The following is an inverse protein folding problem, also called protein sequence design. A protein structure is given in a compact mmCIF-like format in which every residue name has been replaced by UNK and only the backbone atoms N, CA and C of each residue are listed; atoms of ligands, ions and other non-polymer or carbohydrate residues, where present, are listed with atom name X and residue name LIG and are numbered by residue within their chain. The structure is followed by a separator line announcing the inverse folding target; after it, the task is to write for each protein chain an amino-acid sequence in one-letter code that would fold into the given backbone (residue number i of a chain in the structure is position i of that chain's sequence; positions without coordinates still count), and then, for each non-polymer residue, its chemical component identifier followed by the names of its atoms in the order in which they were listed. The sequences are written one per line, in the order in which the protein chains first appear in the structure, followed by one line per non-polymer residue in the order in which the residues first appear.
data_IF_605646582308
#
_entry.id   IF_605646582308
#
_cell.length_a   1.000
_cell.length_b   1.000
_cell.length_c   1.000
_cell.angle_alpha   90.00
_cell.angle_beta   90.00
_cell.angle_gamma   90.00
#
_symmetry.space_group_name_H-M   'P 1'
#
loop_
_entity.id
_entity.type
_entity.pdbx_description
1 polymer ?
#
# COMPACT_ATOMS: atom_id res chain seq x y z
N UNK A 1 -12.96 -26.22 21.44
CA UNK A 1 -12.57 -25.31 20.45
C UNK A 1 -13.38 -24.69 19.91
N UNK A 2 -13.62 -23.34 20.48
CA UNK A 2 -14.52 -22.65 19.37
C UNK A 2 -14.45 -21.46 19.91
N UNK A 3 -13.42 -20.57 20.24
CA UNK A 3 -12.85 -19.33 20.57
C UNK A 3 -12.22 -18.42 19.21
N UNK A 4 -11.56 -19.24 18.09
CA UNK A 4 -10.85 -18.73 16.94
C UNK A 4 -12.02 -18.38 15.88
N UNK A 5 -13.59 -17.62 15.78
CA UNK A 5 -14.07 -17.46 15.26
C UNK A 5 -14.06 -16.23 15.02
N UNK A 6 -13.53 -15.14 15.66
CA UNK A 6 -14.50 -13.81 15.40
C UNK A 6 -13.72 -12.56 14.75
N UNK A 7 -12.88 -12.90 13.75
CA UNK A 7 -12.67 -11.78 12.83
C UNK A 7 -13.57 -12.05 11.80
N UNK A 8 -15.08 -11.43 12.21
CA UNK A 8 -15.68 -10.96 10.54
C UNK A 8 -15.15 -10.60 9.35
N UNK A 9 -15.61 -10.58 8.46
CA UNK A 9 -15.19 -10.45 7.08
C UNK A 9 -15.13 -8.97 6.92
N UNK A 10 -15.95 -8.44 7.60
CA UNK A 10 -16.52 -6.91 7.98
C UNK A 10 -15.20 -6.13 8.93
N UNK A 11 -14.89 -7.24 9.57
CA UNK A 11 -13.91 -6.57 10.69
C UNK A 11 -12.42 -6.14 9.84
N UNK A 12 -12.26 -7.67 8.88
CA UNK A 12 -10.98 -7.89 8.31
C UNK A 12 -11.22 -6.72 7.16
N UNK A 13 -12.15 -6.11 6.40
CA UNK A 13 -11.91 -5.16 5.39
C UNK A 13 -11.86 -4.13 6.27
N UNK A 14 -13.01 -3.74 7.66
CA UNK A 14 -12.35 -2.73 8.25
C UNK A 14 -10.72 -2.22 8.26
N UNK A 15 -10.29 -2.63 9.11
CA UNK A 15 -9.26 -2.90 9.21
C UNK A 15 -7.96 -2.69 8.18
N UNK A 16 -8.70 -3.36 6.92
CA UNK A 16 -7.31 -3.38 5.55
C UNK A 16 -8.22 -1.71 5.12
N UNK A 17 -9.25 -1.52 5.32
CA UNK A 17 -9.22 0.14 4.64
C UNK A 17 -8.10 1.31 5.12
N UNK A 18 -8.48 0.91 6.84
CA UNK A 18 -7.68 1.71 7.87
C UNK A 18 -6.15 1.96 7.26
N UNK A 19 -5.79 0.24 7.62
CA UNK A 19 -4.65 0.40 7.07
C UNK A 19 -4.03 0.83 5.70
N UNK A 20 -4.58 0.73 4.73
CA UNK A 20 -4.49 1.60 3.42
C UNK A 20 -4.61 3.03 3.57
N UNK A 21 -5.70 3.03 4.06
CA UNK A 21 -5.46 4.82 4.16
C UNK A 21 -4.71 5.48 5.22
N UNK A 22 -4.02 4.86 5.97
CA UNK A 22 -2.82 5.29 6.64
C UNK A 22 -1.47 5.28 5.71
N UNK A 23 -1.48 4.08 5.21
CA UNK A 23 -0.86 3.85 3.94
C UNK A 23 -0.71 5.49 2.98
N UNK A 24 -1.68 5.81 2.55
CA UNK A 24 -2.00 6.89 1.45
C UNK A 24 -1.63 8.23 2.22
N UNK A 25 -2.06 8.48 3.74
CA UNK A 25 -1.24 9.34 4.19
C UNK A 25 -0.11 9.40 4.17
N UNK A 26 0.97 8.46 4.91
CA UNK A 26 2.30 8.51 4.75
C UNK A 26 2.50 8.83 3.51
N UNK A 27 2.35 8.29 2.38
CA UNK A 27 2.70 8.50 0.96
C UNK A 27 2.51 10.17 0.64
N UNK A 28 1.13 10.42 0.72
CA UNK A 28 1.07 12.30 0.66
C UNK A 28 1.80 12.98 1.54
N UNK A 29 2.19 12.32 2.75
CA UNK A 29 3.15 13.44 3.67
C UNK A 29 4.62 13.38 2.82
N UNK A 30 4.98 12.64 2.72
CA UNK A 30 6.77 12.19 2.56
C UNK A 30 6.77 12.70 1.20
N UNK A 31 5.72 12.17 0.06
CA UNK A 31 5.80 12.99 -1.09
C UNK A 31 5.45 14.58 -1.03
N UNK A 32 4.76 14.96 -0.68
CA UNK A 32 4.36 16.65 -0.60
C UNK A 32 5.27 17.14 0.58
N UNK A 33 5.25 16.96 1.43
CA UNK A 33 6.04 17.98 2.59
C UNK A 33 7.66 17.44 2.65
N UNK A 34 8.31 16.38 2.70
CA UNK A 34 9.23 15.91 2.95
C UNK A 34 10.34 16.12 1.62
N UNK A 35 9.52 15.45 0.31
CA UNK A 35 10.16 15.23 -1.09
C UNK A 35 9.46 16.21 -2.52
N UNK A 36 9.26 17.33 -1.75
CA UNK A 36 8.22 18.38 -2.53
C UNK A 36 9.04 18.24 -4.21
N UNK A 37 8.47 18.73 -5.22
CA UNK A 37 9.02 18.88 -6.16
C UNK A 37 8.04 20.32 -6.66
N UNK A 38 9.00 21.05 -7.44
CA UNK A 38 8.46 22.42 -7.63
C UNK A 38 6.97 22.38 -8.67
N UNK A 39 6.46 21.37 -9.04
CA UNK A 39 5.31 20.77 -9.87
C UNK A 39 4.19 20.69 -9.17
N UNK A 40 4.93 19.91 -7.35
CA UNK A 40 4.01 19.00 -6.60
C UNK A 40 3.04 19.51 -6.19
N UNK A 41 1.75 19.38 -6.70
CA UNK A 41 0.05 20.14 -6.71
C UNK A 41 -0.55 19.36 -5.90
N UNK A 42 -0.38 18.21 -5.16
CA UNK A 42 -0.94 17.46 -4.97
C UNK A 42 -2.25 16.83 -3.94
N UNK A 43 -3.57 16.48 -3.97
CA UNK A 43 -4.31 16.44 -2.74
C UNK A 43 -4.52 15.03 -1.82
N UNK A 44 -4.87 14.96 -0.99
CA UNK A 44 -4.38 13.25 -0.59
C UNK A 44 -6.06 13.02 -1.43
N UNK A 45 -6.64 13.09 -2.10
CA UNK A 45 -8.36 12.34 -2.78
C UNK A 45 -7.43 12.10 -3.99
N UNK A 46 -6.46 12.47 -4.71
CA UNK A 46 -5.60 12.26 -5.61
C UNK A 46 -4.84 11.31 -5.41
N UNK A 47 -3.99 11.11 -4.53
CA UNK A 47 -3.53 9.89 -4.27
C UNK A 47 -4.14 8.58 -3.78
N UNK A 48 -5.21 9.22 -3.28
CA UNK A 48 -6.06 7.86 -2.70
C UNK A 48 -7.05 6.96 -3.86
N UNK A 49 -6.92 8.12 -5.03
CA UNK A 49 -7.72 7.55 -6.48
C UNK A 49 -6.90 6.21 -6.84
N UNK A 50 -5.62 7.03 -7.10
CA UNK A 50 -4.40 6.80 -7.73
C UNK A 50 -3.48 5.45 -6.99
N UNK A 51 -3.57 5.44 -5.91
CA UNK A 51 -2.88 3.99 -5.09
C UNK A 51 -4.25 3.40 -5.29
N UNK A 52 -5.66 3.26 -5.21
CA UNK A 52 -6.50 2.75 -5.45
C UNK A 52 -6.46 1.60 -6.72
N UNK A 53 -6.16 2.31 -7.74
CA UNK A 53 -6.04 2.04 -9.45
C UNK A 53 -4.46 1.38 -9.23
N UNK A 54 -3.41 1.80 -8.55
CA UNK A 54 -2.57 0.44 -8.56
C UNK A 54 -2.97 -0.99 -8.24
N UNK A 55 -3.63 -1.45 -7.79
CA UNK A 55 -4.11 -2.44 -7.58
C UNK A 55 -4.66 -3.29 -9.13
N UNK A 56 -5.31 -2.36 -9.64
CA UNK A 56 -6.13 -3.05 -11.05
C UNK A 56 -5.70 -4.02 -11.86
N UNK A 57 -4.24 -4.19 -11.58
CA UNK A 57 -3.27 -5.60 -12.63
C UNK A 57 -3.26 -6.62 -11.87
N UNK A 58 -3.73 -6.47 -10.28
CA UNK A 58 -4.03 -7.66 -9.97
C UNK A 58 -5.59 -8.42 -10.49
N UNK A 59 -6.22 -8.10 -11.96
CA UNK A 59 -7.20 -8.93 -12.09
C UNK A 59 -6.94 -10.07 -12.79
N UNK A 60 -5.41 -9.98 -13.36
CA UNK A 60 -4.96 -10.90 -14.08
C UNK A 60 -5.06 -12.11 -13.60
N UNK A 61 -4.86 -12.12 -12.27
CA UNK A 61 -5.08 -13.34 -11.36
C UNK A 61 -6.40 -14.25 -12.05
N UNK A 62 -7.15 -14.21 -12.71
CA UNK A 62 -8.37 -14.38 -13.19
C UNK A 62 -7.63 -16.01 -13.77
N UNK A 63 -6.79 -15.41 -14.65
CA UNK A 63 -5.88 -16.35 -15.73
C UNK A 63 -5.51 -17.51 -15.12
N UNK A 64 -5.39 -17.44 -13.93
CA UNK A 64 -4.46 -18.86 -12.72
C UNK A 64 -5.75 -19.43 -12.77
N UNK A 65 -6.14 -19.70 -12.90
CA UNK A 65 -7.79 -20.86 -13.23
C UNK A 65 -7.34 -22.40 -13.75
N UNK A 66 -6.59 -21.59 -14.88
CA UNK A 66 -5.38 -22.66 -15.58
C UNK A 66 -4.48 -23.28 -14.76
N UNK A 67 -4.92 -24.53 -14.86
CA UNK A 67 -4.15 -25.78 -13.67
C UNK A 67 -2.62 -25.27 -14.30
N UNK A 68 -1.80 -24.68 -13.44
CA UNK A 68 0.06 -24.90 -13.66
C UNK A 68 0.30 -23.29 -13.68
N UNK A 69 -0.60 -22.10 -14.32
CA UNK A 69 -0.32 -20.86 -14.68
C UNK A 69 -0.52 -19.63 -13.63
N UNK A 70 -1.24 -20.44 -12.21
CA UNK A 70 -1.12 -19.37 -11.02
C UNK A 70 -0.36 -18.55 -10.35
N UNK A 71 0.85 -19.50 -10.38
CA UNK A 71 2.10 -19.12 -9.62
C UNK A 71 2.47 -17.67 -10.39
N UNK A 72 2.97 -18.56 -11.98
CA UNK A 72 3.58 -17.23 -12.92
C UNK A 72 2.59 -16.26 -12.83
N UNK A 73 1.30 -16.59 -13.48
CA UNK A 73 0.36 -15.05 -13.50
C UNK A 73 0.34 -14.11 -11.99
N UNK A 74 0.86 -14.76 -10.87
CA UNK A 74 0.73 -14.00 -9.80
C UNK A 74 1.69 -13.18 -9.30
N UNK A 75 3.11 -14.30 -9.75
CA UNK A 75 4.36 -13.21 -9.75
C UNK A 75 4.37 -11.86 -10.57
N UNK A 76 3.60 -12.43 -11.67
CA UNK A 76 3.70 -10.83 -12.91
C UNK A 76 2.68 -10.04 -12.40
N UNK A 77 1.79 -10.75 -11.99
CA UNK A 77 0.47 -9.51 -11.20
C UNK A 77 1.13 -8.28 -10.12
N UNK A 78 2.30 -9.37 -8.80
CA UNK A 78 2.50 -8.65 -7.90
C UNK A 78 4.11 -7.84 -8.65
N UNK A 79 4.58 -7.95 -9.43
CA UNK A 79 5.89 -7.08 -10.31
C UNK A 79 4.76 -6.04 -10.74
N UNK A 80 3.87 -5.97 -11.45
CA UNK A 80 3.39 -5.06 -12.21
C UNK A 80 2.00 -4.14 -11.29
N UNK A 81 1.79 -4.78 -10.19
CA UNK A 81 1.12 -3.92 -9.46
C UNK A 81 2.35 -2.90 -8.40
N UNK A 82 3.64 -3.53 -8.21
CA UNK A 82 4.63 -2.68 -7.79
C UNK A 82 4.73 -1.33 -8.53
N UNK A 83 5.10 -1.76 -10.00
CA UNK A 83 5.25 -0.83 -11.01
C UNK A 83 4.02 0.23 -11.30
N UNK A 84 2.81 -0.25 -10.91
CA UNK A 84 1.58 0.14 -11.01
C UNK A 84 1.74 1.59 -9.89
N UNK A 85 1.92 1.28 -8.58
CA UNK A 85 2.46 1.62 -7.52
C UNK A 85 3.13 2.92 -7.10
N UNK A 86 4.45 2.82 -8.31
CA UNK A 86 5.10 3.82 -8.20
C UNK A 86 5.05 4.77 -9.53
N UNK A 87 4.12 4.42 -10.46
CA UNK A 87 3.26 4.98 -11.49
C UNK A 87 1.81 5.85 -10.97
N UNK A 88 1.60 5.20 -10.12
CA UNK A 88 0.06 6.36 -9.41
C UNK A 88 0.59 7.01 -8.77
N UNK A 89 2.04 6.79 -7.56
CA UNK A 89 2.54 8.04 -7.19
C UNK A 89 3.39 9.07 -7.62
N UNK A 90 4.00 8.54 -8.72
CA UNK A 90 4.16 9.97 -9.57
C UNK A 90 3.19 10.33 -10.34
N UNK A 91 2.20 9.69 -10.77
CA UNK A 91 1.10 10.92 -11.65
C UNK A 91 0.48 11.42 -10.45
N UNK A 92 -0.18 11.20 -8.73
CA UNK A 92 -0.36 12.11 -8.45
C UNK A 92 0.21 12.85 -8.12
N UNK A 93 1.53 12.82 -7.25
CA UNK A 93 2.41 13.92 -6.96
C UNK A 93 3.23 15.18 -7.75
N UNK A 94 2.64 14.78 -9.20
CA UNK A 94 3.16 15.50 -10.46
C UNK A 94 4.47 15.56 -10.73
N UNK A 95 5.27 14.23 -10.23
CA UNK A 95 6.59 14.29 -10.45
C UNK A 95 6.84 14.07 -11.77
N UNK A 96 8.16 14.88 -12.02
CA UNK A 96 8.84 14.89 -13.17
C UNK A 96 9.45 13.33 -13.72
N UNK A 97 10.06 12.95 -12.52
CA UNK A 97 11.42 11.80 -12.68
C UNK A 97 10.81 10.85 -11.56
N UNK A 98 10.55 9.41 -12.08
CA UNK A 98 10.16 8.08 -11.57
C UNK A 98 11.34 8.36 -10.47
N UNK A 99 12.31 8.46 -10.34
CA UNK A 99 13.22 8.36 -9.37
C UNK A 99 12.61 8.87 -7.62
N UNK A 100 12.41 10.04 -7.99
CA UNK A 100 11.67 10.65 -7.10
C UNK A 100 10.73 10.07 -6.34
N UNK A 101 9.39 9.41 -6.89
CA UNK A 101 8.55 8.64 -6.68
C UNK A 101 9.02 7.23 -6.17
N UNK A 102 10.01 6.42 -6.91
CA UNK A 102 10.39 5.54 -5.91
C UNK A 102 10.99 6.00 -4.67
N UNK A 103 11.62 6.71 -4.45
CA UNK A 103 11.98 7.45 -3.45
C UNK A 103 10.95 7.41 -2.01
N UNK A 104 10.41 8.50 -3.06
CA UNK A 104 8.47 8.24 -1.91
C UNK A 104 8.32 6.89 -1.50
N UNK A 105 8.03 5.96 -2.14
CA UNK A 105 7.84 4.61 -2.10
C UNK A 105 8.35 4.04 -0.78
N UNK A 106 10.07 3.98 -0.67
CA UNK A 106 10.85 3.49 -0.17
C UNK A 106 10.70 3.56 0.80
N UNK A 107 10.40 5.41 1.23
CA UNK A 107 10.78 5.66 2.62
C UNK A 107 9.14 5.75 3.46
N UNK A 108 7.99 5.62 2.39
CA UNK A 108 6.66 5.32 3.00
C UNK A 108 6.87 4.00 3.24
N UNK A 109 7.40 3.15 3.27
CA UNK A 109 7.84 1.53 3.12
C UNK A 109 8.42 1.13 4.86
N UNK A 110 9.16 2.43 4.86
CA UNK A 110 9.93 2.34 6.42
C UNK A 110 9.09 3.14 7.49
N UNK A 111 8.60 3.85 7.25
CA UNK A 111 7.67 4.63 8.02
C UNK A 111 6.44 3.48 8.33
N UNK A 112 5.61 2.89 7.81
CA UNK A 112 4.46 1.73 7.50
C UNK A 112 5.10 1.07 8.12
N UNK A 113 6.57 0.07 8.23
CA UNK A 113 6.86 -0.65 9.03
C UNK A 113 7.26 -0.26 10.52
N UNK A 114 7.56 1.04 10.45
CA UNK A 114 7.82 1.58 11.93
C UNK A 114 6.70 1.88 12.55
N UNK A 115 5.88 2.04 11.79
CA UNK A 115 3.94 2.18 12.39
C UNK A 115 3.57 1.04 12.94
N UNK A 116 3.93 0.06 12.17
CA UNK A 116 3.32 -1.55 12.63
C UNK A 116 4.13 -1.68 13.65
N UNK A 117 5.59 -2.00 13.95
CA UNK A 117 6.13 -2.23 14.45
C UNK A 117 5.85 -1.66 15.81
N UNK A 118 5.45 0.06 15.83
CA UNK A 118 5.25 0.56 17.32
C UNK A 118 3.91 0.03 17.72
N UNK A 119 2.54 -0.10 16.71
CA UNK A 119 1.64 -0.34 17.42
C UNK A 119 1.99 -2.12 18.15
N UNK A 120 2.45 -2.84 16.78
CA UNK A 120 2.57 -4.20 17.70
C UNK A 120 3.35 -3.85 19.37
N UNK A 121 4.31 -3.16 19.38
CA UNK A 121 5.21 -2.82 20.61
C UNK A 121 4.09 -2.88 22.00
N UNK A 122 3.04 -1.57 21.41
CA UNK A 122 2.06 -1.15 21.98
C UNK A 122 0.90 -1.97 22.59
N UNK A 123 0.16 -2.82 21.41
CA UNK A 123 -0.54 -3.71 21.74
C UNK A 123 -0.11 -5.27 22.58
N UNK A 124 1.22 -5.31 22.10
CA UNK A 124 1.65 -6.99 22.85
C UNK A 124 2.92 -6.70 23.24
N UNK A 125 2.48 -5.49 23.83
CA UNK A 125 3.88 -5.51 25.71
C UNK A 125 3.27 -7.01 26.17
N UNK A 126 4.12 -7.86 26.03
CA UNK A 126 3.63 -8.81 26.80
C UNK A 126 3.03 -8.81 27.95
N UNK A 127 1.70 -9.49 28.48
CA UNK A 127 1.02 -10.16 29.22
C UNK A 127 2.22 -11.27 29.71
N UNK A 128 3.87 -10.72 30.48
CA UNK A 128 4.41 -11.67 31.67
C UNK A 128 5.06 -10.80 32.00
N UNK A 129 3.84 -10.47 33.71
CA UNK A 129 4.06 -10.09 34.27
C UNK A 129 3.01 -11.39 35.24
#
# INVERSE_FOLDING_TARGET
MSLKSEFSLLSLTISSLIAWFIWAYIVYFVGVKILPAPETKSDIGELLRTIGFSSSPGVIRVVGIIPGLYNLVSLVAQIWMLMAMIVAIRQALDYSSTGRAILVCIIGWFIQVLFYMFIFMLFLRPRLG
#
